data_IF_444507985577
#
_entry.id   IF_444507985577
#
_cell.length_a   1.000
_cell.length_b   1.000
_cell.length_c   1.000
_cell.angle_alpha   90.00
_cell.angle_beta   90.00
_cell.angle_gamma   90.00
#
_symmetry.space_group_name_H-M   'P 1'
#
loop_
_entity.id
_entity.type
_entity.pdbx_description
1 polymer ?
#
# COMPACT_ATOMS: atom_id res chain seq x y z
N UNK A 1 -0.51 18.16 1.35
CA UNK A 1 0.73 18.84 2.59
C UNK A 1 1.75 17.86 2.28
N UNK A 2 2.23 16.74 1.88
CA UNK A 2 3.19 16.50 1.61
C UNK A 2 3.74 17.06 0.34
N UNK A 3 3.39 17.00 -0.72
CA UNK A 3 3.10 17.63 -1.77
C UNK A 3 3.55 19.16 -2.13
N UNK A 4 2.55 20.20 -1.22
CA UNK A 4 2.73 21.36 -0.48
C UNK A 4 4.19 21.63 -0.38
N UNK A 5 4.64 21.21 0.99
CA UNK A 5 5.68 20.95 1.61
C UNK A 5 7.37 20.76 0.93
N UNK A 6 6.81 19.89 -0.35
CA UNK A 6 8.11 19.87 -0.98
C UNK A 6 8.14 20.61 -2.19
N UNK A 7 7.10 20.82 -2.50
CA UNK A 7 7.07 22.42 -3.61
C UNK A 7 7.64 23.72 -2.99
N UNK A 8 7.24 23.76 -1.93
CA UNK A 8 7.83 25.39 -1.02
C UNK A 8 9.23 25.13 -0.61
N UNK A 9 9.78 24.10 -0.03
CA UNK A 9 11.01 24.04 0.07
C UNK A 9 12.07 23.95 -1.12
N UNK A 10 11.43 22.95 -2.36
CA UNK A 10 12.41 23.15 -3.21
C UNK A 10 12.42 24.59 -4.03
N UNK A 11 11.55 25.00 -3.96
CA UNK A 11 11.85 26.41 -4.88
C UNK A 11 12.68 27.49 -3.61
N UNK A 12 12.61 26.70 -2.05
CA UNK A 12 13.26 27.67 -1.31
C UNK A 12 14.46 27.64 -1.71
N UNK A 13 14.90 26.16 -2.05
CA UNK A 13 16.06 25.95 -2.21
C UNK A 13 16.95 25.95 -3.73
N UNK A 14 16.05 26.59 -4.63
CA UNK A 14 16.20 27.10 -5.98
C UNK A 14 16.28 25.96 -7.17
N UNK A 15 15.69 24.98 -6.53
CA UNK A 15 15.22 23.63 -7.58
C UNK A 15 13.77 24.05 -8.25
N UNK A 16 13.59 23.55 -9.51
CA UNK A 16 12.40 23.36 -10.10
C UNK A 16 12.05 22.05 -9.86
N UNK A 17 10.76 22.13 -9.41
CA UNK A 17 9.94 20.71 -8.76
C UNK A 17 8.92 20.69 -9.80
N UNK A 18 8.43 19.06 -10.08
CA UNK A 18 6.75 19.08 -10.22
C UNK A 18 6.38 17.75 -9.41
N UNK A 19 4.95 18.14 -8.87
CA UNK A 19 4.98 16.87 -7.97
C UNK A 19 3.02 16.42 -8.11
N UNK A 20 3.60 14.96 -8.81
CA UNK A 20 2.14 14.25 -9.35
C UNK A 20 2.03 14.10 -7.57
N UNK A 21 0.82 14.14 -7.32
CA UNK A 21 -0.14 13.26 -5.97
C UNK A 21 -0.99 12.32 -5.93
N UNK A 22 -1.01 11.24 -5.41
CA UNK A 22 -1.91 9.88 -5.82
C UNK A 22 -2.98 9.90 -4.07
N UNK A 23 -4.22 10.18 -4.51
CA UNK A 23 -4.88 10.05 -3.50
C UNK A 23 -6.27 8.94 -3.89
N UNK A 24 -7.43 8.83 -3.11
CA UNK A 24 -8.57 8.03 -2.97
C UNK A 24 -9.26 8.43 -4.65
N UNK A 25 -9.15 9.26 -4.72
CA UNK A 25 -10.19 9.70 -5.85
C UNK A 25 -8.89 9.86 -7.31
N UNK A 26 -7.60 8.97 -7.18
CA UNK A 26 -6.92 8.60 -8.32
C UNK A 26 -5.61 9.85 -8.12
N UNK A 27 -5.10 10.20 -9.61
CA UNK A 27 -3.76 10.71 -9.55
C UNK A 27 -4.14 12.29 -10.03
N UNK A 28 -3.33 13.16 -9.50
CA UNK A 28 -3.47 14.78 -9.91
C UNK A 28 -2.21 15.38 -10.10
N UNK A 29 -1.78 16.38 -11.18
CA UNK A 29 -0.64 16.87 -11.63
C UNK A 29 0.01 15.77 -11.96
N UNK A 30 -0.25 14.87 -13.18
CA UNK A 30 0.35 13.84 -13.30
C UNK A 30 1.39 13.98 -14.47
N UNK A 31 2.35 13.38 -14.17
CA UNK A 31 4.15 13.93 -14.49
C UNK A 31 3.81 13.35 -15.95
N UNK A 32 4.13 14.11 -17.28
CA UNK A 32 4.73 13.76 -18.55
C UNK A 32 5.62 13.05 -18.69
N UNK A 33 5.45 12.23 -19.67
CA UNK A 33 7.02 11.68 -20.20
C UNK A 33 8.01 12.23 -20.47
N UNK A 34 7.93 13.67 -21.18
CA UNK A 34 9.02 14.77 -20.89
C UNK A 34 9.18 15.59 -19.83
N UNK A 35 8.47 15.42 -18.82
CA UNK A 35 8.98 15.93 -17.85
C UNK A 35 9.84 14.97 -16.77
N UNK A 36 9.15 13.58 -16.84
CA UNK A 36 10.19 12.75 -16.16
C UNK A 36 11.55 12.09 -16.76
N UNK A 37 11.44 12.59 -18.52
CA UNK A 37 12.67 12.21 -18.94
C UNK A 37 13.64 13.79 -18.67
N UNK A 38 13.00 14.52 -18.58
CA UNK A 38 14.06 15.78 -18.62
C UNK A 38 14.19 16.13 -16.93
N UNK A 39 13.61 15.25 -16.11
CA UNK A 39 13.89 15.33 -14.33
C UNK A 39 15.40 14.62 -14.31
N UNK A 40 16.43 15.49 -13.56
CA UNK A 40 17.69 14.76 -12.87
C UNK A 40 17.47 13.94 -11.90
N UNK A 41 15.95 14.11 -11.02
CA UNK A 41 15.92 13.06 -10.00
C UNK A 41 14.54 13.23 -9.76
N UNK A 42 14.36 11.91 -9.38
CA UNK A 42 13.12 11.30 -8.66
C UNK A 42 12.61 11.46 -7.28
N UNK A 43 11.82 11.82 -6.18
CA UNK A 43 11.25 11.80 -5.17
C UNK A 43 10.37 10.81 -5.20
N UNK A 44 9.60 9.50 -4.57
CA UNK A 44 9.37 8.44 -4.35
C UNK A 44 9.25 8.95 -2.52
N UNK A 45 7.88 10.17 -2.20
CA UNK A 45 7.28 9.86 -0.86
C UNK A 45 6.08 9.13 -1.15
N UNK A 46 5.92 8.29 -0.55
CA UNK A 46 4.73 7.24 -0.66
C UNK A 46 4.66 6.28 0.78
N UNK A 47 3.73 5.97 1.26
CA UNK A 47 3.41 5.23 2.25
C UNK A 47 2.43 3.62 1.63
N UNK A 48 2.38 3.93 0.47
CA UNK A 48 1.34 2.89 -0.28
C UNK A 48 2.44 2.34 -1.43
N UNK A 49 1.98 1.10 -1.98
CA UNK A 49 2.75 1.12 -3.43
C UNK A 49 2.05 1.74 -4.63
N UNK A 50 3.06 2.46 -5.71
CA UNK A 50 2.73 3.21 -6.64
C UNK A 50 3.38 2.82 -7.99
N UNK A 51 2.80 2.94 -8.94
CA UNK A 51 3.60 2.75 -10.31
C UNK A 51 4.59 3.43 -10.77
N UNK A 52 5.66 2.61 -11.18
CA UNK A 52 7.02 3.29 -10.78
C UNK A 52 7.98 2.90 -12.32
N UNK A 53 7.25 1.79 -13.18
CA UNK A 53 7.47 1.72 -14.47
C UNK A 53 8.25 3.15 -15.53
N UNK A 54 7.23 4.04 -15.32
CA UNK A 54 8.06 5.06 -16.50
C UNK A 54 9.04 6.17 -15.61
N UNK A 55 9.78 5.70 -14.59
CA UNK A 55 10.76 6.09 -14.13
C UNK A 55 12.07 5.16 -13.81
N UNK A 56 12.13 4.18 -14.71
CA UNK A 56 13.15 3.40 -15.36
C UNK A 56 14.53 4.19 -16.20
N UNK A 57 15.43 3.78 -15.12
CA UNK A 57 17.09 4.62 -15.22
C UNK A 57 16.88 5.85 -15.27
N UNK A 58 16.02 6.50 -14.29
CA UNK A 58 15.76 7.74 -13.27
C UNK A 58 16.56 7.40 -11.79
N UNK A 59 17.41 8.43 -11.61
CA UNK A 59 18.12 7.98 -10.68
C UNK A 59 16.42 8.42 -9.39
N UNK A 60 16.96 7.51 -8.48
CA UNK A 60 15.40 7.64 -7.45
C UNK A 60 16.26 7.73 -6.29
N UNK A 61 15.07 8.20 -5.14
CA UNK A 61 14.77 8.47 -4.03
C UNK A 61 13.98 7.88 -3.16
N UNK A 62 13.51 6.90 -2.46
CA UNK A 62 12.29 6.63 -1.74
C UNK A 62 12.34 7.08 -0.48
N UNK A 63 11.27 7.93 0.03
CA UNK A 63 10.82 7.84 1.49
C UNK A 63 9.36 7.94 1.65
N UNK A 64 9.17 8.01 3.21
CA UNK A 64 7.61 8.08 3.66
C UNK A 64 7.28 9.89 3.11
N UNK A 65 5.38 9.68 2.97
CA UNK A 65 4.63 10.24 3.06
C UNK A 65 5.04 11.81 4.58
N UNK A 66 4.75 11.03 6.01
CA UNK A 66 5.32 11.66 6.75
C UNK A 66 6.75 11.80 7.21
N UNK A 67 7.37 11.29 6.22
CA UNK A 67 9.20 12.30 6.16
C UNK A 67 9.28 13.33 5.43
N UNK A 68 8.70 13.23 4.19
CA UNK A 68 8.60 14.29 3.22
C UNK A 68 7.87 15.62 3.72
N UNK A 69 7.04 15.50 4.77
CA UNK A 69 6.24 16.57 5.35
C UNK A 69 7.00 17.21 6.31
N UNK A 70 7.81 15.93 7.20
CA UNK A 70 8.41 16.69 8.50
C UNK A 70 9.54 16.84 8.75
N UNK A 71 10.46 16.53 7.54
CA UNK A 71 11.56 16.47 7.60
C UNK A 71 12.03 17.08 6.15
N UNK A 72 10.93 17.87 5.12
CA UNK A 72 11.05 17.69 3.88
C UNK A 72 12.27 18.43 3.79
N UNK A 73 13.35 19.11 4.04
CA UNK A 73 14.92 19.83 3.50
C UNK A 73 15.76 18.27 3.86
N UNK A 74 15.86 17.72 4.57
CA UNK A 74 16.70 16.76 4.89
C UNK A 74 16.73 15.11 3.97
N UNK A 75 15.30 15.35 3.62
CA UNK A 75 14.63 14.45 2.73
C UNK A 75 14.91 14.85 1.29
N UNK A 76 15.21 16.17 0.70
CA UNK A 76 15.02 16.36 -0.22
C UNK A 76 17.13 16.70 -0.70
N UNK A 77 17.84 16.81 0.27
CA UNK A 77 19.55 16.79 -0.02
C UNK A 77 20.05 15.20 0.10
N UNK A 78 19.25 14.64 0.88
CA UNK A 78 19.46 12.99 1.24
C UNK A 78 19.02 12.14 -0.61
N UNK A 79 18.07 12.99 -1.09
CA UNK A 79 17.76 12.38 -2.29
C UNK A 79 19.14 12.66 -3.58
N UNK A 80 19.72 14.22 -3.10
CA UNK A 80 20.89 14.54 -4.39
C UNK A 80 22.27 13.28 -3.71
N UNK A 81 21.87 12.67 -2.46
CA UNK A 81 23.08 11.86 -1.69
C UNK A 81 23.24 10.53 -2.60
N UNK A 82 22.12 10.06 -2.25
CA UNK A 82 21.74 8.64 -2.13
C UNK A 82 20.91 8.10 -3.01
N UNK A 83 20.54 8.62 -4.00
CA UNK A 83 19.34 8.81 -5.21
C UNK A 83 21.12 7.60 -6.34
N UNK A 84 19.80 6.33 -6.76
CA UNK A 84 20.41 5.53 -7.30
C UNK A 84 19.93 5.36 -8.59
N UNK A 85 20.02 4.98 -9.86
CA UNK A 85 19.59 4.74 -10.74
C UNK A 85 18.11 3.51 -10.93
N UNK A 86 17.36 4.16 -10.86
CA UNK A 86 16.00 2.99 -10.70
C UNK A 86 16.04 1.99 -12.08
N UNK A 87 15.62 0.57 -11.37
CA UNK A 87 15.83 -0.41 -12.36
C UNK A 87 14.61 -1.13 -12.18
N UNK A 88 13.44 -0.80 -13.24
CA UNK A 88 12.19 -1.28 -13.44
C UNK A 88 12.16 -2.84 -13.89
N UNK A 89 11.92 -3.79 -12.97
CA UNK A 89 12.42 -5.06 -13.69
C UNK A 89 10.78 -5.37 -13.92
N UNK A 90 11.17 -5.15 -15.68
CA UNK A 90 10.07 -5.61 -16.63
C UNK A 90 9.72 -6.90 -16.36
N UNK A 91 9.15 -7.95 -15.79
CA UNK A 91 9.20 -9.17 -15.80
C UNK A 91 9.12 -10.06 -14.59
N UNK A 92 10.04 -9.50 -13.39
CA UNK A 92 10.22 -10.09 -11.79
C UNK A 92 8.73 -10.42 -11.26
N UNK A 93 8.17 -10.98 -11.43
CA UNK A 93 7.66 -11.97 -10.54
C UNK A 93 8.47 -12.09 -9.38
N UNK A 94 8.23 -11.78 -8.40
CA UNK A 94 9.29 -12.27 -7.03
C UNK A 94 10.62 -13.07 -7.30
N UNK A 95 11.70 -12.08 -6.67
CA UNK A 95 12.83 -12.70 -6.65
C UNK A 95 13.91 -11.31 -6.80
N UNK A 96 14.85 -11.06 -5.24
CA UNK A 96 14.44 -11.60 -4.29
C UNK A 96 16.38 -11.05 -3.84
N UNK A 97 16.39 -10.68 -2.32
CA UNK A 97 17.26 -10.13 -1.53
C UNK A 97 17.45 -8.76 -0.90
N UNK A 98 17.69 -8.58 0.60
CA UNK A 98 17.80 -9.17 1.55
C UNK A 98 17.08 -8.73 3.06
N UNK A 99 16.39 -10.14 2.68
CA UNK A 99 15.54 -9.70 4.48
C UNK A 99 14.60 -11.51 4.97
N UNK A 100 15.15 -12.12 4.96
CA UNK A 100 14.43 -13.53 5.18
C UNK A 100 13.80 -13.78 6.30
N UNK A 101 13.51 -12.72 7.38
CA UNK A 101 12.62 -12.41 8.30
C UNK A 101 11.42 -11.56 7.52
N UNK A 102 11.41 -10.74 6.65
CA UNK A 102 10.58 -9.84 6.26
C UNK A 102 9.77 -10.88 5.38
N UNK A 103 10.46 -11.50 4.50
CA UNK A 103 10.06 -12.34 3.50
C UNK A 103 8.86 -13.28 4.18
N UNK A 104 9.12 -14.33 5.08
CA UNK A 104 7.85 -15.38 5.97
C UNK A 104 6.96 -14.39 6.48
N UNK A 105 7.46 -13.09 7.26
CA UNK A 105 6.61 -12.38 7.56
C UNK A 105 5.30 -11.84 6.62
N UNK A 106 5.69 -11.32 5.35
CA UNK A 106 5.30 -10.91 4.43
C UNK A 106 4.32 -12.01 3.93
N UNK A 107 4.65 -13.16 3.43
CA UNK A 107 4.18 -14.76 3.41
C UNK A 107 2.89 -15.28 4.22
N UNK A 108 3.15 -14.70 5.15
CA UNK A 108 2.24 -14.99 6.20
C UNK A 108 0.96 -13.84 6.46
N UNK A 109 1.60 -12.76 6.32
CA UNK A 109 0.32 -11.60 6.28
C UNK A 109 -0.46 -11.96 5.38
N UNK A 110 0.16 -12.07 4.14
CA UNK A 110 -0.54 -11.95 2.97
C UNK A 110 -1.68 -12.79 3.17
N UNK A 111 -1.36 -14.48 3.45
CA UNK A 111 -2.10 -15.57 3.73
C UNK A 111 -3.56 -15.05 4.74
N UNK A 112 -3.21 -14.12 5.98
CA UNK A 112 -4.19 -13.83 6.39
C UNK A 112 -4.88 -12.52 6.70
N UNK A 113 -4.38 -12.04 5.38
CA UNK A 113 -5.62 -10.75 4.57
C UNK A 113 -6.26 -11.58 4.03
N UNK A 114 -6.23 -12.62 3.24
CA UNK A 114 -6.83 -13.20 2.32
C UNK A 114 -7.98 -13.89 3.23
N UNK A 115 -7.69 -14.35 4.20
CA UNK A 115 -8.30 -15.03 4.86
C UNK A 115 -9.06 -14.28 5.80
N UNK A 116 -9.02 -12.92 6.31
CA UNK A 116 -9.76 -11.95 7.10
C UNK A 116 -11.21 -11.62 6.56
N UNK A 117 -11.30 -11.64 4.98
CA UNK A 117 -12.68 -11.78 4.49
C UNK A 117 -13.73 -12.65 4.93
N UNK A 118 -13.05 -14.28 4.71
CA UNK A 118 -13.90 -15.21 5.28
C UNK A 118 -14.10 -15.23 6.57
N UNK A 119 -13.32 -14.95 7.81
CA UNK A 119 -13.77 -14.84 8.95
C UNK A 119 -14.56 -13.76 9.13
N UNK A 120 -14.11 -12.18 8.41
CA UNK A 120 -15.32 -11.67 9.26
C UNK A 120 -16.35 -11.92 8.84
N UNK A 121 -16.74 -12.46 7.37
CA UNK A 121 -18.04 -12.77 6.95
C UNK A 121 -18.72 -14.04 7.74
N UNK A 122 -17.89 -14.99 8.20
CA UNK A 122 -18.07 -16.13 8.72
C UNK A 122 -18.94 -15.76 10.73
N UNK A 123 -18.13 -15.10 11.19
CA UNK A 123 -18.20 -14.29 12.50
C UNK A 123 -19.94 -13.42 12.35
N UNK A 124 -20.08 -12.49 11.35
CA UNK A 124 -21.40 -12.03 10.96
C UNK A 124 -22.56 -13.23 10.64
N UNK A 125 -22.45 -14.10 10.04
CA UNK A 125 -22.92 -15.00 9.88
C UNK A 125 -23.63 -15.79 10.73
N UNK A 126 -22.68 -16.52 12.03
CA UNK A 126 -23.13 -16.32 13.29
C UNK A 126 -23.66 -15.61 14.34
N UNK A 127 -23.36 -14.25 13.77
CA UNK A 127 -23.82 -13.28 14.85
C UNK A 127 -25.35 -13.36 14.26
N UNK A 128 -26.08 -13.26 12.96
CA UNK A 128 -27.01 -13.50 12.67
C UNK A 128 -27.88 -15.06 12.99
N UNK A 129 -27.26 -15.88 13.17
CA UNK A 129 -27.81 -17.15 13.60
C UNK A 129 -28.29 -16.60 15.30
N UNK A 130 -28.02 -15.94 15.89
CA UNK A 130 -28.16 -15.42 17.56
C UNK A 130 -28.97 -14.88 17.87
N UNK A 131 -29.47 -13.79 16.29
CA UNK A 131 -30.66 -12.88 16.16
C UNK A 131 -31.94 -14.32 16.70
N UNK A 132 -32.35 -15.38 16.18
CA UNK A 132 -33.39 -16.59 16.53
C UNK A 132 -33.26 -17.02 18.05
N UNK A 133 -31.99 -16.85 18.50
CA UNK A 133 -32.09 -17.18 20.08
C UNK A 133 -30.79 -17.76 20.18
N UNK A 134 -30.09 -17.61 21.25
CA UNK A 134 -29.01 -17.91 21.59
C UNK A 134 -28.45 -19.56 21.89
N UNK A 135 -29.92 -20.24 21.56
CA UNK A 135 -29.66 -21.39 21.23
C UNK A 135 -29.93 -22.20 20.48
N UNK A 136 -30.74 -22.06 19.43
CA UNK A 136 -31.79 -21.79 18.46
C UNK A 136 -31.60 -22.88 17.30
N UNK A 137 -29.59 -22.55 17.12
CA UNK A 137 -28.69 -23.23 16.72
C UNK A 137 -28.64 -25.04 16.33
N UNK A 138 -29.39 -25.67 17.93
CA UNK A 138 -29.28 -26.60 18.39
C UNK A 138 -30.47 -27.59 17.65
N UNK A 139 -31.74 -27.02 17.05
CA UNK A 139 -32.34 -27.42 16.39
C UNK A 139 -32.15 -27.94 14.93
N UNK A 140 -31.85 -28.96 14.78
CA UNK A 140 -31.12 -29.19 13.23
C UNK A 140 -32.46 -29.17 12.47
N UNK A 141 -31.72 -27.99 11.07
CA UNK A 141 -32.91 -28.25 9.64
C UNK A 141 -33.62 -26.61 10.37
N UNK A 142 -33.27 -25.84 10.95
CA UNK A 142 -33.88 -24.30 11.04
C UNK A 142 -32.97 -23.58 10.40
N UNK A 143 -33.08 -22.27 10.03
CA UNK A 143 -32.57 -21.24 9.66
C UNK A 143 -31.19 -20.91 10.36
N UNK A 144 -31.49 -20.75 11.79
CA UNK A 144 -30.18 -20.62 12.68
C UNK A 144 -28.97 -21.25 12.82
N UNK A 145 -30.06 -23.45 12.59
CA UNK A 145 -28.81 -24.32 12.21
C UNK A 145 -27.96 -24.04 10.98
N UNK A 146 -28.31 -23.51 10.22
CA UNK A 146 -27.92 -23.91 8.69
C UNK A 146 -26.77 -22.29 8.58
N UNK A 147 -27.04 -21.25 9.55
CA UNK A 147 -26.17 -19.98 9.48
C UNK A 147 -25.33 -20.20 10.54
N UNK A 148 -25.58 -21.14 11.50
CA UNK A 148 -24.61 -21.44 12.43
C UNK A 148 -23.10 -22.29 11.49
N UNK A 149 -23.82 -23.40 10.86
CA UNK A 149 -22.94 -24.14 10.32
C UNK A 149 -22.24 -23.31 8.91
N UNK A 150 -23.16 -22.29 8.03
CA UNK A 150 -21.78 -22.01 7.30
C UNK A 150 -21.19 -20.82 7.75
N UNK A 151 -21.84 -20.35 8.95
CA UNK A 151 -20.37 -19.32 9.32
C UNK A 151 -19.93 -19.95 10.35
N UNK A 152 -19.79 -21.24 11.12
CA UNK A 152 -18.55 -21.66 12.35
C UNK A 152 -17.80 -22.85 11.69
N UNK A 153 -18.68 -23.85 10.89
CA UNK A 153 -18.36 -24.67 10.60
C UNK A 153 -18.06 -25.42 8.92
N UNK A 154 -18.15 -24.23 7.96
CA UNK A 154 -17.30 -23.71 7.29
C UNK A 154 -16.52 -22.10 7.02
N UNK A 155 -16.48 -21.39 7.59
CA UNK A 155 -15.71 -20.25 7.51
C UNK A 155 -14.76 -20.09 8.55
N UNK A 156 -14.37 -21.38 9.70
CA UNK A 156 -13.46 -21.32 10.59
C UNK A 156 -12.79 -23.27 10.44
N UNK A 157 -13.37 -23.58 9.36
CA UNK A 157 -12.57 -25.04 9.67
C UNK A 157 -11.50 -25.37 8.19
#
# INVERSE_FOLDING_TARGET
>A
MAAEALEEEAKRLGHTIKVETRGSVGAKNQLTAQEVADADLVIIAADIEVPLDRFDGKPMYKTSTGLALKKTEQEINKAFVEATPYKHTAGASQSGGTEEKKGVYKHLMTGVSHMLPVVVAGGLIIALSFVFGIEAFKEEGTLAAALMTIGGGSAFA
#
